data_IF_226498126392
#
_entry.id   IF_226498126392
#
_cell.length_a   1.000
_cell.length_b   1.000
_cell.length_c   1.000
_cell.angle_alpha   90.00
_cell.angle_beta   90.00
_cell.angle_gamma   90.00
#
_symmetry.space_group_name_H-M   'P 1'
#
loop_
_entity.id
_entity.type
_entity.pdbx_description
1 polymer ?
#
# COMPACT_ATOMS: atom_id res chain seq x y z
N UNK A 1 18.44 60.43 14.79
CA UNK A 1 18.37 59.19 13.76
C UNK A 1 18.83 57.83 14.61
N UNK A 2 19.24 58.31 15.75
CA UNK A 2 20.11 56.99 16.40
C UNK A 2 19.70 55.96 17.32
N UNK A 3 18.09 55.90 18.00
CA UNK A 3 17.12 55.21 17.91
C UNK A 3 16.52 54.01 17.58
N UNK A 4 16.48 54.44 16.36
CA UNK A 4 16.03 53.28 15.26
C UNK A 4 16.91 52.06 15.40
N UNK A 5 18.24 52.97 15.01
CA UNK A 5 19.12 51.39 14.95
C UNK A 5 19.83 50.19 15.79
N UNK A 6 19.66 51.65 17.39
CA UNK A 6 19.84 50.25 18.37
C UNK A 6 18.94 49.15 18.44
N UNK A 7 17.32 49.54 18.26
CA UNK A 7 16.31 48.47 18.15
C UNK A 7 16.16 47.51 17.78
N UNK A 8 16.74 48.05 16.11
CA UNK A 8 16.72 46.55 15.32
C UNK A 8 18.23 45.88 15.77
N UNK A 9 19.24 46.29 16.18
CA UNK A 9 20.35 45.58 16.76
C UNK A 9 19.67 44.45 17.71
N UNK A 10 19.02 45.01 18.89
CA UNK A 10 18.65 43.84 19.67
C UNK A 10 17.57 43.16 19.33
N UNK A 11 17.01 43.51 18.31
CA UNK A 11 15.69 42.70 17.82
C UNK A 11 16.67 41.00 17.08
N UNK A 12 17.82 41.54 16.14
CA UNK A 12 18.43 40.55 15.67
C UNK A 12 19.00 39.53 16.99
N UNK A 13 19.72 40.69 17.94
CA UNK A 13 20.55 39.33 19.43
C UNK A 13 19.32 38.66 19.25
N UNK A 14 18.33 38.78 19.44
CA UNK A 14 16.81 38.24 20.71
C UNK A 14 16.97 36.92 19.58
N UNK A 15 16.72 37.11 18.12
CA UNK A 15 16.64 36.70 17.05
C UNK A 15 17.57 35.09 17.02
N UNK A 16 18.70 35.91 17.54
CA UNK A 16 19.73 34.82 17.21
C UNK A 16 20.39 34.21 17.99
N UNK A 17 19.91 34.62 19.84
CA UNK A 17 19.98 33.90 20.90
C UNK A 17 18.22 32.81 20.34
N UNK A 18 17.28 33.12 20.47
CA UNK A 18 16.18 31.98 20.41
C UNK A 18 16.68 31.11 19.14
N UNK A 19 17.03 31.28 18.11
CA UNK A 19 17.33 30.30 17.02
C UNK A 19 18.79 29.32 17.89
N UNK A 20 19.50 30.05 18.24
CA UNK A 20 20.63 29.32 19.10
C UNK A 20 19.94 28.15 20.06
N UNK A 21 19.16 28.44 20.67
CA UNK A 21 18.77 28.02 21.67
C UNK A 21 17.59 26.94 21.46
N UNK A 22 16.71 27.28 19.97
CA UNK A 22 16.37 26.20 19.42
C UNK A 22 17.17 25.37 18.89
N UNK A 23 18.51 25.64 18.23
CA UNK A 23 19.48 24.64 17.64
C UNK A 23 19.80 23.84 18.80
N UNK A 24 20.38 24.34 20.15
CA UNK A 24 20.63 23.17 20.72
C UNK A 24 19.94 22.42 21.46
N UNK A 25 18.36 22.80 21.76
CA UNK A 25 17.31 21.80 22.11
C UNK A 25 16.96 21.12 21.17
N UNK A 26 17.24 21.19 19.74
CA UNK A 26 16.99 20.44 18.66
C UNK A 26 17.98 19.12 18.83
N UNK A 27 19.85 19.79 18.94
CA UNK A 27 20.79 18.95 19.60
C UNK A 27 20.69 18.14 20.48
N UNK A 28 20.16 18.76 21.51
CA UNK A 28 20.25 17.88 22.87
C UNK A 28 19.28 16.51 22.98
N UNK A 29 17.46 16.90 22.22
CA UNK A 29 16.97 15.95 21.54
C UNK A 29 17.17 14.66 21.18
N UNK A 30 18.08 15.69 19.75
CA UNK A 30 18.75 14.73 18.74
C UNK A 30 19.74 13.40 19.91
N UNK A 31 20.12 14.16 20.67
CA UNK A 31 21.53 12.94 21.53
C UNK A 31 20.39 12.34 22.93
N UNK A 32 19.26 12.80 23.01
CA UNK A 32 18.90 12.03 23.55
C UNK A 32 18.02 10.78 23.04
N UNK A 33 17.43 11.08 21.77
CA UNK A 33 16.74 10.24 21.24
C UNK A 33 17.96 9.44 20.25
N UNK A 34 18.75 9.80 20.15
CA UNK A 34 20.23 8.50 19.54
C UNK A 34 20.68 7.58 20.66
N UNK A 35 20.77 8.19 22.05
CA UNK A 35 21.95 7.49 23.22
C UNK A 35 21.21 6.81 23.96
N UNK A 36 19.47 7.05 24.19
CA UNK A 36 18.23 6.52 24.81
C UNK A 36 17.78 5.31 24.34
N UNK A 37 18.42 4.01 25.03
CA UNK A 37 18.02 3.00 24.51
C UNK A 37 16.61 2.54 25.44
N UNK A 38 16.20 3.43 25.98
CA UNK A 38 15.20 3.50 27.04
C UNK A 38 13.73 3.41 26.11
N UNK A 39 12.64 2.41 26.65
CA UNK A 39 11.51 2.80 25.97
C UNK A 39 10.03 3.27 26.87
N UNK A 40 10.78 4.37 27.28
CA UNK A 40 9.87 5.89 27.88
C UNK A 40 9.23 6.44 26.96
N UNK A 41 8.20 6.98 27.48
CA UNK A 41 7.45 7.98 26.64
C UNK A 41 8.16 8.59 26.17
N UNK A 42 8.92 9.82 26.75
CA UNK A 42 9.74 10.71 26.44
C UNK A 42 10.68 10.50 24.74
N UNK A 43 11.45 9.31 25.50
CA UNK A 43 12.40 8.96 24.19
C UNK A 43 11.69 8.48 23.00
N UNK A 44 10.43 7.42 23.07
CA UNK A 44 9.25 7.48 21.95
C UNK A 44 8.92 8.75 20.96
N UNK A 45 8.67 9.45 22.25
CA UNK A 45 7.95 10.92 21.54
C UNK A 45 9.12 12.01 20.68
N UNK A 46 10.62 11.75 21.51
CA UNK A 46 11.68 11.91 20.32
C UNK A 46 11.68 10.91 19.48
N UNK A 47 11.85 10.14 19.37
CA UNK A 47 12.38 9.25 18.39
C UNK A 47 10.68 9.29 16.84
N UNK A 48 10.21 9.72 17.05
CA UNK A 48 8.95 9.68 16.45
C UNK A 48 9.00 10.85 15.31
N UNK A 49 9.41 11.67 16.02
CA UNK A 49 9.53 12.92 15.16
C UNK A 49 10.68 13.28 14.43
N UNK A 50 11.62 12.60 15.32
CA UNK A 50 13.51 12.95 14.69
C UNK A 50 13.16 11.75 13.18
N UNK A 51 13.81 12.77 11.87
CA UNK A 51 13.84 11.74 10.90
C UNK A 51 15.07 10.88 11.25
N UNK A 52 15.07 9.52 10.36
CA UNK A 52 16.57 8.76 9.73
C UNK A 52 17.10 9.23 8.75
N UNK A 53 15.59 9.49 7.52
CA UNK A 53 15.86 9.53 6.25
C UNK A 53 14.98 10.84 5.46
N UNK A 54 15.09 12.22 4.48
CA UNK A 54 14.24 12.50 4.02
C UNK A 54 13.77 12.07 2.40
N UNK A 55 12.93 11.47 1.80
CA UNK A 55 12.36 10.81 0.83
C UNK A 55 11.39 11.74 0.30
N UNK A 56 12.19 12.47 -0.60
CA UNK A 56 11.26 13.77 -0.95
C UNK A 56 10.82 15.03 -0.41
N UNK A 57 9.52 14.98 -0.49
CA UNK A 57 8.86 15.87 0.60
C UNK A 57 8.56 15.49 2.16
N UNK A 58 8.96 14.08 2.18
CA UNK A 58 8.49 13.22 3.26
C UNK A 58 9.98 12.80 4.59
N UNK A 59 9.57 12.35 5.45
CA UNK A 59 10.76 11.83 6.24
C UNK A 59 10.12 10.46 6.98
N UNK A 60 11.57 9.67 6.96
CA UNK A 60 11.01 8.49 7.54
C UNK A 60 11.50 8.46 9.42
N UNK A 61 10.93 8.86 10.48
CA UNK A 61 11.54 8.69 11.37
C UNK A 61 12.59 7.78 12.07
N UNK A 62 13.02 8.16 12.89
CA UNK A 62 13.78 6.39 14.08
C UNK A 62 13.46 6.06 14.47
N UNK A 63 11.72 6.33 14.77
CA UNK A 63 11.03 5.15 15.98
C UNK A 63 10.59 4.09 14.66
N UNK A 64 10.07 4.61 13.57
CA UNK A 64 10.04 3.94 12.46
C UNK A 64 10.96 2.67 11.83
N UNK A 65 12.37 3.08 11.64
CA UNK A 65 13.33 2.61 11.56
C UNK A 65 13.43 1.51 12.42
N UNK A 66 13.70 1.93 13.78
CA UNK A 66 13.94 0.81 14.79
C UNK A 66 12.38 -0.02 15.22
N UNK A 67 11.38 0.38 14.43
CA UNK A 67 10.45 -0.64 14.85
C UNK A 67 10.55 -1.95 13.36
N UNK A 68 10.77 -1.04 12.79
CA UNK A 68 10.86 -2.24 11.41
C UNK A 68 12.37 -2.92 11.20
N UNK A 69 13.66 -2.34 11.78
CA UNK A 69 14.85 -3.15 11.92
C UNK A 69 13.89 -4.75 13.04
N UNK A 70 13.31 -4.12 14.15
CA UNK A 70 12.97 -5.35 15.28
C UNK A 70 12.00 -6.08 14.52
N UNK A 71 10.89 -6.03 14.05
CA UNK A 71 9.95 -6.64 13.31
C UNK A 71 11.17 -7.75 11.90
N UNK A 72 11.63 -7.19 11.39
CA UNK A 72 12.85 -7.93 10.39
C UNK A 72 13.88 -9.13 11.21
N UNK A 73 14.40 -9.26 12.54
CA UNK A 73 15.01 -9.51 13.18
C UNK A 73 13.91 -10.42 13.72
N UNK A 74 12.69 -10.41 14.21
CA UNK A 74 12.02 -11.35 14.70
C UNK A 74 11.86 -12.20 13.89
N UNK A 75 12.07 -11.99 12.16
CA UNK A 75 11.80 -12.76 11.14
C UNK A 75 12.47 -13.68 10.76
N UNK A 76 14.05 -12.90 10.92
CA UNK A 76 14.94 -13.54 10.43
C UNK A 76 16.30 -12.31 11.31
N UNK A 77 16.66 -13.67 12.24
CA UNK A 77 17.59 -12.79 12.96
C UNK A 77 18.76 -12.83 12.93
N UNK A 78 19.58 -12.45 11.30
CA UNK A 78 20.43 -12.43 10.77
C UNK A 78 20.19 -11.18 9.62
N UNK A 79 18.84 -11.01 9.65
CA UNK A 79 18.37 -9.80 8.74
C UNK A 79 19.21 -8.30 9.10
N UNK A 80 19.51 -7.86 7.57
CA UNK A 80 20.42 -6.80 7.47
C UNK A 80 19.50 -5.34 7.99
N UNK A 81 19.62 -4.70 8.73
CA UNK A 81 19.58 -3.64 9.41
C UNK A 81 19.01 -2.58 7.94
N UNK A 82 19.59 -2.73 7.08
CA UNK A 82 19.74 -1.54 6.05
C UNK A 82 18.20 -2.15 5.12
N UNK A 83 18.42 -3.66 4.61
CA UNK A 83 16.80 -3.81 4.35
C UNK A 83 15.87 -3.63 5.17
N UNK A 84 15.64 -3.49 6.29
CA UNK A 84 14.15 -2.94 6.90
C UNK A 84 14.37 -1.16 6.65
N UNK A 85 15.22 -0.50 6.67
CA UNK A 85 15.24 0.71 6.18
C UNK A 85 15.05 0.97 4.97
N UNK A 86 15.25 -0.03 3.55
CA UNK A 86 14.93 0.24 2.50
C UNK A 86 13.31 0.11 1.97
N UNK A 87 13.13 -1.10 2.88
CA UNK A 87 11.68 -0.94 2.73
C UNK A 87 10.84 0.23 3.57
N UNK A 88 11.02 0.94 4.28
CA UNK A 88 10.54 1.91 4.72
C UNK A 88 10.93 2.96 4.25
N UNK A 89 11.48 3.21 3.11
CA UNK A 89 12.26 4.48 2.01
C UNK A 89 11.16 4.09 1.02
N UNK A 90 11.27 2.76 0.60
CA UNK A 90 10.53 2.52 -0.49
C UNK A 90 9.27 2.82 -0.12
N UNK A 91 8.39 2.20 0.53
CA UNK A 91 7.11 2.87 1.26
C UNK A 91 7.19 4.46 1.44
N UNK A 92 7.61 5.09 1.93
CA UNK A 92 7.52 6.26 1.60
C UNK A 92 7.77 7.16 0.18
N UNK A 93 8.74 6.48 -0.45
CA UNK A 93 8.71 7.12 -2.23
C UNK A 93 7.32 6.92 -2.59
N UNK A 94 6.58 5.58 -2.48
CA UNK A 94 5.26 4.89 -2.92
C UNK A 94 4.16 5.68 -2.65
N UNK A 95 4.12 6.43 -1.02
CA UNK A 95 3.36 7.33 -0.47
C UNK A 95 3.31 8.91 -1.23
N UNK A 96 4.79 9.14 -1.69
CA UNK A 96 4.68 10.59 -2.34
C UNK A 96 4.40 10.14 -3.73
N UNK A 97 4.89 9.36 -4.74
CA UNK A 97 4.01 9.14 -6.31
C UNK A 97 2.86 8.69 -5.93
N UNK A 98 1.77 7.98 -5.13
CA UNK A 98 0.24 8.51 -4.98
C UNK A 98 0.25 9.84 -4.58
N UNK A 99 0.23 10.72 -4.14
CA UNK A 99 0.32 11.75 -3.63
C UNK A 99 0.68 12.93 -5.17
N UNK A 100 1.31 12.45 -5.73
CA UNK A 100 1.40 13.08 -7.18
C UNK A 100 0.78 12.75 -8.13
N UNK A 101 0.17 11.57 -8.45
CA UNK A 101 -0.91 11.11 -8.84
C UNK A 101 -2.46 11.51 -8.59
N UNK A 102 -2.41 12.15 -7.48
CA UNK A 102 -3.23 12.51 -6.74
C UNK A 102 -4.38 11.39 -6.28
N UNK A 103 -3.72 10.36 -5.96
CA UNK A 103 -4.31 9.40 -5.15
C UNK A 103 -4.56 9.39 -3.81
N UNK A 104 -5.75 9.72 -3.03
CA UNK A 104 -5.56 9.27 -1.88
C UNK A 104 -5.95 8.18 -1.14
N UNK A 105 -5.13 7.82 0.06
CA UNK A 105 -5.14 6.36 0.55
C UNK A 105 -6.45 6.56 1.73
N UNK A 106 -7.16 5.88 1.80
CA UNK A 106 -9.16 6.14 2.52
C UNK A 106 -8.68 4.98 3.78
N UNK A 107 -9.32 5.44 4.98
CA UNK A 107 -9.13 4.47 6.06
C UNK A 107 -9.68 2.94 4.74
N UNK A 108 -10.75 3.10 4.45
CA UNK A 108 -11.37 1.80 4.01
C UNK A 108 -10.37 0.88 3.12
N UNK A 109 -9.42 1.63 2.76
CA UNK A 109 -8.53 0.83 1.82
C UNK A 109 -7.57 0.07 2.61
N UNK A 110 -7.19 0.23 4.02
CA UNK A 110 -6.50 0.03 4.87
C UNK A 110 -7.15 -0.99 5.69
N UNK A 111 -8.57 -0.52 5.46
CA UNK A 111 -9.10 -1.77 6.35
C UNK A 111 -10.19 -2.85 5.94
N UNK A 112 -9.92 -2.86 4.46
CA UNK A 112 -10.34 -3.86 3.09
C UNK A 112 -9.10 -5.19 3.39
N UNK A 113 -7.68 -4.22 3.45
CA UNK A 113 -6.34 -5.05 3.05
C UNK A 113 -6.02 -5.36 4.21
N UNK A 114 -6.11 -5.11 5.34
CA UNK A 114 -6.57 -5.91 6.63
C UNK A 114 -7.82 -6.90 6.87
N UNK A 115 -8.86 -6.96 6.43
CA UNK A 115 -9.93 -7.80 6.61
C UNK A 115 -9.38 -8.86 5.39
N UNK A 116 -9.03 -8.38 4.19
CA UNK A 116 -8.25 -9.99 3.31
C UNK A 116 -7.42 -10.76 4.16
N UNK A 117 -6.30 -9.93 4.48
CA UNK A 117 -5.33 -10.40 4.85
C UNK A 117 -5.50 -11.46 5.80
N UNK A 118 -6.49 -11.16 6.99
CA UNK A 118 -7.24 -11.73 8.21
C UNK A 118 -7.62 -12.78 7.93
N UNK A 119 -8.52 -12.88 6.88
CA UNK A 119 -9.58 -13.86 6.03
C UNK A 119 -8.25 -14.67 5.59
N UNK A 120 -7.10 -14.65 5.19
CA UNK A 120 -6.24 -15.60 4.51
C UNK A 120 -5.26 -16.10 5.57
N UNK A 121 -5.76 -15.25 6.51
CA UNK A 121 -4.52 -16.53 7.54
C UNK A 121 -5.33 -17.10 8.81
N UNK A 122 -6.59 -17.11 8.27
CA UNK A 122 -8.10 -17.68 9.34
C UNK A 122 -7.02 -18.54 10.45
N UNK A 123 -7.17 -18.42 11.58
CA UNK A 123 -6.37 -19.55 12.73
C UNK A 123 -5.10 -19.01 13.04
N UNK A 124 -4.40 -18.24 12.62
CA UNK A 124 -3.04 -18.07 12.44
C UNK A 124 -2.62 -16.87 12.55
N UNK A 125 -3.37 -16.18 12.23
CA UNK A 125 -3.50 -13.88 12.06
C UNK A 125 -2.92 -13.79 13.77
N UNK A 126 -3.73 -14.51 14.69
CA UNK A 126 -3.55 -14.03 15.66
C UNK A 126 -2.40 -14.13 16.27
N UNK A 127 -1.13 -15.54 16.42
CA UNK A 127 0.03 -16.09 16.43
C UNK A 127 0.75 -15.23 15.41
N UNK A 128 0.74 -14.57 14.00
CA UNK A 128 1.81 -14.11 13.44
C UNK A 128 1.52 -12.37 14.19
N UNK A 129 0.86 -11.90 15.02
CA UNK A 129 0.64 -10.58 15.25
C UNK A 129 1.53 -10.79 16.56
N UNK A 130 0.89 -11.58 17.31
CA UNK A 130 1.95 -11.71 18.73
C UNK A 130 3.04 -11.99 18.63
N UNK A 131 3.79 -13.33 17.70
CA UNK A 131 4.79 -13.60 17.60
C UNK A 131 6.03 -12.21 16.61
N UNK A 132 5.64 -11.78 15.63
CA UNK A 132 6.68 -11.07 15.16
C UNK A 132 6.46 -9.82 15.47
N UNK A 133 5.09 -8.94 16.05
CA UNK A 133 4.56 -7.95 16.07
C UNK A 133 4.39 -7.37 17.24
N UNK A 134 4.69 -8.47 18.37
CA UNK A 134 4.81 -8.15 19.79
C UNK A 134 3.28 -8.19 20.23
N UNK A 135 2.02 -8.51 19.57
CA UNK A 135 1.00 -8.06 19.88
C UNK A 135 0.24 -7.27 19.54
N UNK A 136 1.09 -6.18 18.60
CA UNK A 136 0.91 -4.67 18.16
C UNK A 136 0.20 -4.85 16.72
N UNK A 137 -1.11 -4.70 16.25
CA UNK A 137 -1.76 -5.23 15.20
C UNK A 137 -1.42 -3.26 14.54
N UNK A 138 -1.18 -2.28 14.98
CA UNK A 138 -1.25 -1.20 14.49
C UNK A 138 0.44 -1.55 13.76
N UNK A 139 1.38 -1.73 14.77
CA UNK A 139 2.75 -2.03 14.09
C UNK A 139 2.55 -3.04 12.30
N UNK A 140 1.65 -3.90 12.60
CA UNK A 140 1.81 -4.96 11.38
C UNK A 140 0.70 -4.14 10.50
N UNK A 141 0.11 -3.17 10.51
CA UNK A 141 -0.51 -2.48 9.41
C UNK A 141 0.42 -1.10 9.22
N UNK A 142 1.11 -0.50 10.07
CA UNK A 142 2.24 0.39 9.59
C UNK A 142 3.29 -0.47 8.46
N UNK A 143 4.07 -1.63 8.77
CA UNK A 143 4.89 -2.09 8.13
C UNK A 143 4.75 -3.48 7.41
N UNK A 144 3.27 -3.60 6.88
CA UNK A 144 2.83 -4.86 6.02
C UNK A 144 1.75 -4.33 5.22
N UNK A 145 0.00 -3.86 6.11
CA UNK A 145 -0.56 -3.47 5.43
C UNK A 145 -0.73 -2.24 4.13
N UNK A 146 -0.22 -1.09 4.95
CA UNK A 146 -0.08 -0.21 4.19
C UNK A 146 1.05 -0.13 2.92
N UNK A 147 1.96 -0.71 3.39
CA UNK A 147 2.71 -0.84 2.24
C UNK A 147 1.74 -1.71 0.72
N UNK A 148 1.03 -2.55 0.57
CA UNK A 148 0.27 -3.27 0.30
C UNK A 148 -0.99 -2.64 -0.34
N UNK A 149 -1.16 -1.29 0.13
CA UNK A 149 -2.46 -1.32 0.14
C UNK A 149 -1.89 0.15 -0.79
N UNK A 150 -0.66 0.72 -0.96
CA UNK A 150 -0.07 1.55 -1.28
C UNK A 150 0.45 1.08 -3.21
N UNK A 151 0.74 -0.47 -2.99
CA UNK A 151 1.17 -1.56 -4.14
C UNK A 151 -0.13 -1.36 -5.51
N UNK A 152 -1.13 -1.80 -4.22
CA UNK A 152 -2.29 -2.20 -4.61
C UNK A 152 -2.81 -0.87 -5.41
N UNK A 153 -2.88 0.40 -5.39
CA UNK A 153 -2.98 1.47 -5.89
C UNK A 153 -2.34 2.01 -6.73
N UNK A 154 -1.01 1.52 -6.71
CA UNK A 154 -0.48 1.89 -7.68
C UNK A 154 -0.20 1.50 -9.01
N UNK A 155 -1.07 0.22 -8.73
CA UNK A 155 -0.53 -1.00 -9.58
C UNK A 155 -2.63 -0.82 -10.41
N UNK A 156 -3.57 -0.82 -9.81
CA UNK A 156 -4.87 -0.43 -9.89
C UNK A 156 -4.61 1.35 -10.87
N UNK A 157 -3.61 2.19 -10.78
CA UNK A 157 -3.49 3.70 -11.33
C UNK A 157 -2.87 3.22 -12.63
N UNK A 158 -1.37 2.39 -12.98
CA UNK A 158 -1.02 1.49 -14.13
C UNK A 158 -1.98 0.86 -14.94
N UNK A 159 -2.39 -0.22 -14.37
CA UNK A 159 -3.24 -0.90 -15.21
C UNK A 159 -4.84 0.11 -15.95
N UNK A 160 -5.07 0.93 -14.99
CA UNK A 160 -6.47 1.95 -15.94
C UNK A 160 -5.79 3.03 -16.28
N UNK A 161 -4.56 3.06 -16.97
CA UNK A 161 -3.45 3.95 -18.05
C UNK A 161 -3.99 3.10 -18.88
N UNK A 162 -4.78 3.35 -19.93
CA UNK A 162 -4.52 2.00 -21.18
C UNK A 162 -3.29 2.86 -22.04
N UNK A 163 -2.48 3.82 -22.03
CA UNK A 163 -1.66 4.06 -22.42
C UNK A 163 -0.49 3.41 -22.16
N UNK A 164 -0.32 3.26 -21.04
CA UNK A 164 0.86 2.17 -20.33
C UNK A 164 0.41 0.66 -20.64
N UNK A 165 -0.53 0.46 -20.54
CA UNK A 165 -0.98 -1.48 -21.31
C UNK A 165 -2.18 -1.21 -22.39
N UNK A 166 -1.69 -0.79 -23.63
CA UNK A 166 -2.88 -0.78 -24.39
C UNK A 166 -3.27 -1.97 -25.14
N UNK A 167 -2.28 -2.97 -25.36
CA UNK A 167 -2.48 -4.11 -26.31
C UNK A 167 -2.98 -5.22 -25.19
N UNK A 168 -3.11 -5.15 -23.80
CA UNK A 168 -3.91 -5.81 -22.60
C UNK A 168 -5.03 -5.78 -22.41
N UNK A 169 -5.28 -3.70 -22.81
CA UNK A 169 -6.45 -3.19 -22.12
C UNK A 169 -7.51 -3.18 -23.89
N UNK A 170 -7.10 -3.05 -24.88
CA UNK A 170 -7.27 -3.34 -26.08
C UNK A 170 -8.18 -5.05 -26.49
N UNK A 171 -7.44 -6.26 -25.48
CA UNK A 171 -7.51 -7.15 -25.53
C UNK A 171 -8.54 -7.78 -24.44
N UNK A 172 -8.72 -7.47 -23.75
CA UNK A 172 -9.57 -7.01 -22.62
C UNK A 172 -11.30 -6.38 -22.77
N UNK A 173 -10.72 -4.99 -23.60
CA UNK A 173 -12.02 -4.80 -24.42
C UNK A 173 -12.69 -5.72 -25.59
N UNK A 174 -11.65 -6.02 -26.25
CA UNK A 174 -12.71 -7.08 -27.61
C UNK A 174 -12.88 -8.08 -26.80
N UNK A 175 -12.66 -8.70 -25.54
CA UNK A 175 -13.25 -10.09 -25.03
C UNK A 175 -14.90 -9.59 -24.42
N UNK A 176 -14.76 -8.44 -23.93
CA UNK A 176 -15.98 -7.41 -23.57
C UNK A 176 -16.76 -7.48 -24.64
N UNK A 177 -17.08 -7.08 -25.77
CA UNK A 177 -17.58 -6.70 -26.80
C UNK A 177 -18.15 -8.52 -27.25
N UNK A 178 -17.00 -8.84 -27.28
CA UNK A 178 -17.58 -10.68 -27.83
C UNK A 178 -18.82 -10.70 -26.67
N UNK A 179 -18.47 -10.89 -25.70
CA UNK A 179 -19.48 -11.08 -24.37
C UNK A 179 -20.99 -10.43 -24.74
N UNK A 180 -20.86 -8.86 -24.52
CA UNK A 180 -21.84 -8.51 -25.01
C UNK A 180 -22.53 -8.57 -26.57
N UNK A 181 -21.84 -9.28 -27.16
CA UNK A 181 -22.63 -9.53 -28.69
C UNK A 181 -22.94 -10.92 -28.56
N UNK A 182 -22.97 -11.41 -27.92
CA UNK A 182 -23.76 -13.27 -27.35
C UNK A 182 -22.79 -14.07 -26.77
N UNK A 183 -21.20 -14.09 -26.89
CA UNK A 183 -20.34 -15.13 -26.82
C UNK A 183 -20.33 -15.77 -25.67
N UNK A 184 -20.15 -17.17 -25.73
CA UNK A 184 -20.53 -18.08 -24.48
C UNK A 184 -19.12 -17.56 -23.59
N UNK A 185 -19.46 -17.40 -22.37
CA UNK A 185 -18.17 -16.88 -21.42
C UNK A 185 -16.93 -18.03 -21.12
N UNK A 186 -17.76 -19.35 -20.77
CA UNK A 186 -16.77 -20.44 -20.79
C UNK A 186 -15.97 -20.52 -22.16
N UNK A 187 -16.80 -20.66 -23.20
CA UNK A 187 -15.04 -20.80 -24.53
C UNK A 187 -14.20 -19.32 -23.81
N UNK A 188 -14.67 -18.12 -24.01
CA UNK A 188 -13.75 -17.24 -24.10
C UNK A 188 -13.09 -17.40 -22.47
N UNK A 189 -13.45 -18.04 -21.76
CA UNK A 189 -12.28 -17.94 -20.41
C UNK A 189 -11.31 -18.65 -20.21
N UNK A 190 -11.84 -20.16 -21.90
CA UNK A 190 -10.73 -20.95 -21.85
C UNK A 190 -9.30 -20.57 -21.85
N UNK A 191 -9.23 -19.12 -23.09
CA UNK A 191 -8.40 -18.17 -23.14
C UNK A 191 -7.77 -17.48 -21.97
N UNK A 192 -8.19 -17.48 -20.99
CA UNK A 192 -7.96 -16.76 -19.95
C UNK A 192 -6.29 -16.95 -19.28
N UNK A 193 -5.57 -15.78 -19.21
CA UNK A 193 -4.12 -15.17 -18.78
C UNK A 193 -4.53 -16.54 -17.02
N UNK A 194 -5.30 -16.79 -16.30
CA UNK A 194 -5.58 -17.70 -15.18
C UNK A 194 -6.02 -19.43 -16.21
N UNK A 195 -4.83 -19.78 -16.03
CA UNK A 195 -5.46 -21.21 -16.79
C UNK A 195 -5.59 -22.40 -15.73
N UNK A 196 -6.17 -22.21 -14.59
CA UNK A 196 -6.62 -22.86 -14.15
C UNK A 196 -8.19 -22.62 -13.71
N UNK A 197 -8.68 -21.50 -13.38
CA UNK A 197 -9.90 -20.99 -13.67
C UNK A 197 -10.53 -21.17 -14.84
N UNK A 198 -9.59 -20.85 -16.32
CA UNK A 198 -9.86 -21.06 -17.91
C UNK A 198 -9.88 -22.29 -17.98
N UNK A 199 -9.37 -23.48 -17.41
CA UNK A 199 -10.13 -24.88 -18.03
C UNK A 199 -11.36 -25.35 -17.64
N UNK A 200 -11.80 -24.66 -16.07
CA UNK A 200 -13.12 -24.60 -15.30
C UNK A 200 -14.32 -23.74 -16.02
N UNK A 201 -13.52 -22.65 -17.55
CA UNK A 201 -14.61 -22.14 -17.93
C UNK A 201 -15.06 -20.54 -17.33
N UNK A 202 -13.61 -20.64 -16.33
CA UNK A 202 -13.57 -19.07 -16.01
C UNK A 202 -14.22 -19.32 -14.35
N UNK A 203 -14.74 -20.56 -13.33
CA UNK A 203 -15.44 -20.64 -12.63
C UNK A 203 -14.46 -20.84 -11.45
N UNK A 204 -14.87 -19.38 -10.36
CA UNK A 204 -14.47 -19.70 -9.13
C UNK A 204 -15.01 -20.13 -7.88
N UNK A 205 -15.97 -20.57 -8.42
CA UNK A 205 -16.75 -21.14 -7.02
C UNK A 205 -17.38 -20.17 -6.01
N UNK A 206 -17.84 -20.67 -5.21
CA UNK A 206 -18.26 -19.55 -3.92
C UNK A 206 -16.97 -19.16 -3.25
N UNK A 207 -17.30 -17.42 -3.29
CA UNK A 207 -16.87 -17.20 -2.28
C UNK A 207 -16.92 -16.33 -1.41
N UNK A 208 -17.13 -16.05 -0.13
CA UNK A 208 -17.35 -14.62 1.14
C UNK A 208 -16.61 -13.32 0.09
N UNK A 209 -17.34 -12.30 0.32
CA UNK A 209 -16.66 -11.18 -0.07
C UNK A 209 -15.64 -11.03 0.48
N UNK A 210 -15.33 -11.27 1.72
CA UNK A 210 -14.14 -10.81 2.66
C UNK A 210 -12.42 -11.63 1.98
N UNK A 211 -13.23 -12.69 1.29
CA UNK A 211 -11.96 -13.85 0.62
C UNK A 211 -11.64 -13.28 -0.91
N UNK A 212 -12.26 -12.37 -1.41
CA UNK A 212 -12.33 -11.76 -2.87
C UNK A 212 -11.18 -10.46 -2.91
N UNK A 213 -10.35 -10.51 -4.00
CA UNK A 213 -9.74 -9.08 -3.90
C UNK A 213 -10.89 -8.20 -3.91
N UNK A 214 -10.59 -7.27 -3.28
CA UNK A 214 -11.44 -5.57 -2.83
C UNK A 214 -12.19 -5.32 -4.35
N UNK A 215 -11.44 -5.46 -5.08
CA UNK A 215 -11.59 -4.23 -6.10
C UNK A 215 -12.50 -4.89 -7.13
N UNK A 216 -12.57 -6.78 -7.04
CA UNK A 216 -13.19 -7.69 -7.10
C UNK A 216 -14.78 -8.03 -6.98
N UNK A 217 -14.58 -7.50 -5.23
CA UNK A 217 -15.26 -7.83 -4.65
C UNK A 217 -16.46 -6.42 -4.54
N UNK A 218 -16.22 -5.08 -4.84
CA UNK A 218 -16.86 -3.92 -4.95
C UNK A 218 -17.29 -4.11 -6.32
N UNK A 219 -16.86 -4.88 -7.53
CA UNK A 219 -17.62 -4.75 -8.81
C UNK A 219 -18.95 -6.06 -8.37
N UNK A 220 -18.47 -7.44 -7.93
CA UNK A 220 -19.62 -8.23 -7.83
C UNK A 220 -20.84 -7.77 -6.92
N UNK A 221 -20.69 -6.79 -6.05
CA UNK A 221 -21.37 -6.27 -5.30
C UNK A 221 -22.36 -5.43 -5.84
N UNK A 222 -22.22 -5.10 -7.22
CA UNK A 222 -22.96 -4.10 -8.02
C UNK A 222 -23.58 -4.75 -9.81
N UNK A 223 -23.10 -6.42 -9.27
CA UNK A 223 -23.67 -7.05 -10.66
C UNK A 223 -25.01 -7.87 -9.73
N UNK A 224 -26.01 -8.06 -10.76
CA UNK A 224 -26.96 -9.15 -10.65
C UNK A 224 -26.78 -10.86 -11.09
N UNK A 225 -27.27 -11.31 -10.93
CA UNK A 225 -27.24 -12.83 -11.34
C UNK A 225 -27.30 -12.67 -12.99
N UNK A 226 -26.36 -13.16 -13.84
CA UNK A 226 -26.27 -13.50 -15.08
C UNK A 226 -25.82 -12.30 -15.79
N UNK A 227 -25.28 -11.33 -15.29
CA UNK A 227 -24.74 -10.23 -15.71
C UNK A 227 -23.42 -10.64 -15.65
N UNK A 228 -23.03 -9.49 -17.10
CA UNK A 228 -20.96 -9.61 -17.05
C UNK A 228 -20.95 -7.84 -16.89
N UNK A 229 -19.63 -7.84 -16.29
CA UNK A 229 -19.05 -7.25 -15.92
C UNK A 229 -18.05 -6.03 -16.71
N UNK A 230 -18.18 -4.95 -16.71
CA UNK A 230 -17.38 -4.07 -17.23
C UNK A 230 -15.75 -4.31 -16.72
N UNK A 231 -14.68 -3.68 -17.80
CA UNK A 231 -13.22 -3.98 -17.65
C UNK A 231 -12.95 -3.68 -16.13
N UNK A 232 -12.57 -4.51 -14.89
CA UNK A 232 -12.05 -4.05 -13.66
C UNK A 232 -10.35 -4.47 -14.24
N UNK A 233 -9.81 -3.18 -13.17
CA UNK A 233 -8.30 -3.24 -13.12
C UNK A 233 -8.07 -3.64 -11.87
N UNK A 234 -7.42 -4.86 -11.67
CA UNK A 234 -7.07 -5.39 -10.29
C UNK A 234 -5.41 -5.08 -10.00
N UNK A 235 -5.08 -4.62 -8.82
CA UNK A 235 -4.24 -4.69 -8.87
C UNK A 235 -3.08 -5.92 -8.99
N UNK A 236 -1.68 -5.87 -9.77
CA UNK A 236 -0.75 -6.63 -9.79
C UNK A 236 -0.82 -8.19 -10.54
N UNK A 237 -2.22 -7.52 -11.63
CA UNK A 237 -2.97 -9.07 -12.25
C UNK A 237 -3.30 -9.01 -13.57
N UNK A 238 -3.95 -7.67 -13.57
CA UNK A 238 -4.15 -6.61 -15.02
C UNK A 238 -6.10 -6.63 -14.97
N UNK A 239 -6.40 -6.89 -16.10
CA UNK A 239 -7.95 -6.69 -16.61
C UNK A 239 -8.74 -8.39 -16.40
N UNK A 240 -9.99 -7.77 -15.37
CA UNK A 240 -10.41 -8.96 -15.21
C UNK A 240 -11.91 -8.57 -15.69
N UNK A 241 -12.43 -9.88 -16.72
CA UNK A 241 -14.40 -9.60 -17.07
C UNK A 241 -14.87 -10.18 -15.89
N UNK A 242 -15.92 -10.35 -15.26
CA UNK A 242 -16.83 -11.22 -14.01
C UNK A 242 -17.81 -11.45 -14.77
N UNK A 243 -18.02 -12.58 -14.45
CA UNK A 243 -19.56 -13.13 -14.54
C UNK A 243 -20.41 -13.15 -13.41
N UNK A 244 -21.33 -12.79 -12.53
CA UNK A 244 -21.89 -13.22 -11.55
C UNK A 244 -23.05 -13.98 -11.99
N UNK A 245 -22.96 -15.76 -11.45
CA UNK A 245 -23.73 -16.81 -11.68
C UNK A 245 -24.89 -16.71 -10.08
N UNK A 246 -24.29 -16.26 -9.33
CA UNK A 246 -25.51 -16.49 -7.84
C UNK A 246 -25.14 -15.46 -7.04
N UNK A 247 -25.64 -14.98 -6.43
CA UNK A 247 -25.29 -13.75 -4.76
C UNK A 247 -26.28 -14.79 -4.01
N UNK A 248 -25.28 -15.24 -2.54
CA UNK A 248 -26.18 -15.60 -1.29
C UNK A 248 -25.42 -15.22 -0.45
N UNK A 249 -26.92 -14.64 0.66
CA UNK A 249 -26.04 -14.08 2.04
C UNK A 249 -26.50 -15.35 3.51
N UNK A 250 -25.66 -15.93 3.48
CA UNK A 250 -25.59 -17.05 4.38
C UNK A 250 -25.14 -16.60 6.05
N UNK A 251 -26.27 -16.21 6.84
CA UNK A 251 -25.98 -16.09 8.15
C UNK A 251 -25.21 -14.67 8.41
N UNK A 252 -25.71 -13.64 7.16
CA UNK A 252 -25.07 -12.46 7.30
C UNK A 252 -23.90 -12.19 6.53
N UNK A 253 -23.19 -12.92 5.71
CA UNK A 253 -21.82 -13.50 5.04
C UNK A 253 -22.27 -13.32 3.62
N UNK A 254 -22.14 -12.55 3.05
CA UNK A 254 -22.58 -12.42 1.41
C UNK A 254 -21.65 -13.00 0.81
N UNK A 255 -21.78 -14.42 0.14
CA UNK A 255 -21.13 -15.31 -0.94
C UNK A 255 -21.81 -14.55 -2.34
N UNK A 256 -20.79 -15.01 -3.27
CA UNK A 256 -20.50 -15.12 -4.38
C UNK A 256 -20.09 -16.25 -5.58
N UNK A 257 -20.91 -16.80 -6.31
CA UNK A 257 -20.50 -17.58 -7.12
C UNK A 257 -20.32 -16.81 -8.42
N UNK A 258 -18.95 -16.48 -8.80
CA UNK A 258 -18.19 -15.57 -10.11
C UNK A 258 -17.65 -17.03 -11.00
N UNK A 259 -17.51 -16.06 -12.36
CA UNK A 259 -16.21 -16.49 -13.08
C UNK A 259 -15.49 -15.45 -13.47
N UNK A 260 -14.63 -15.82 -14.08
CA UNK A 260 -13.92 -14.30 -14.33
C UNK A 260 -12.87 -14.99 -15.88
N UNK A 261 -12.59 -13.98 -16.76
CA UNK A 261 -11.90 -13.58 -17.32
C UNK A 261 -10.24 -13.57 -17.29
N UNK A 262 -9.02 -13.31 -17.15
CA UNK A 262 -7.73 -12.49 -16.91
C UNK A 262 -6.99 -11.89 -17.84
N UNK A 263 -7.16 -10.61 -18.51
CA UNK A 263 -5.82 -10.62 -19.57
C UNK A 263 -4.78 -9.67 -18.38
N UNK A 264 -3.65 -10.73 -18.23
CA UNK A 264 -2.08 -10.30 -17.38
C UNK A 264 -1.81 -8.73 -18.24
N UNK A 265 -1.35 -7.82 -17.66
CA UNK A 265 -0.79 -6.85 -17.78
C UNK A 265 1.14 -7.27 -17.60
N UNK A 266 2.08 -6.41 -18.34
CA UNK A 266 2.72 -6.58 -17.62
C UNK A 266 3.81 -5.76 -17.39
N UNK A 267 4.63 -5.26 -17.28
CA UNK A 267 5.71 -4.07 -16.82
C UNK A 267 5.43 -3.17 -15.68
N UNK A 268 4.57 -3.39 -15.14
CA UNK A 268 4.24 -2.23 -13.49
C UNK A 268 5.16 -2.76 -12.74
N UNK A 269 6.55 -3.15 -12.62
CA UNK A 269 7.45 -3.57 -11.50
C UNK A 269 8.39 -2.51 -12.41
N UNK A 270 8.51 -2.62 -13.51
CA UNK A 270 9.50 -1.90 -14.08
C UNK A 270 9.08 -0.08 -14.44
N UNK A 271 7.71 0.00 -14.56
CA UNK A 271 7.22 0.89 -14.63
C UNK A 271 7.37 1.83 -13.20
N UNK A 272 7.18 1.13 -11.66
CA UNK A 272 7.53 1.53 -10.65
C UNK A 272 8.30 2.28 -10.11
N UNK A 273 9.48 0.76 -10.74
CA UNK A 273 10.63 0.90 -10.42
C UNK A 273 11.23 2.82 -11.13
N UNK A 274 10.81 2.74 -12.39
CA UNK A 274 11.39 4.07 -13.17
C UNK A 274 10.79 5.37 -12.15
N UNK A 275 9.32 5.22 -11.98
CA UNK A 275 9.02 6.21 -11.35
C UNK A 275 10.19 6.56 -9.76
N UNK A 276 9.64 5.43 -9.05
CA UNK A 276 10.27 5.55 -7.82
C UNK A 276 11.87 6.13 -7.97
N UNK A 277 12.76 5.94 -8.37
CA UNK A 277 14.03 6.52 -8.95
C UNK A 277 14.41 7.51 -9.48
N UNK A 278 13.08 8.32 -9.34
CA UNK A 278 13.10 10.08 -9.69
C UNK A 278 13.02 10.86 -8.52
N UNK A 279 12.28 9.91 -7.33
CA UNK A 279 12.07 10.73 -5.84
C UNK A 279 13.87 10.36 -5.19
N UNK A 280 13.96 11.65 -4.66
CA UNK A 280 15.50 11.81 -3.86
C UNK A 280 15.48 11.16 -2.54
N UNK A 281 16.90 10.65 -2.16
CA UNK A 281 16.72 9.88 -0.78
C UNK A 281 17.88 10.94 0.05
N UNK A 282 17.59 10.78 0.53
CA UNK A 282 18.92 11.82 2.20
C UNK A 282 18.77 10.99 3.35
N UNK A 283 19.91 10.40 3.69
CA UNK A 283 20.33 9.45 4.57
C UNK A 283 20.73 10.34 5.57
N UNK A 284 20.07 10.40 7.06
CA UNK A 284 21.26 11.04 8.02
C UNK A 284 21.61 9.86 8.86
N UNK A 285 22.73 9.77 8.86
CA UNK A 285 24.06 8.90 8.90
C UNK A 285 24.43 8.87 10.78
#
# INVERSE_FOLDING_TARGET
>A
MDQHHHKKIHHRKIYALTALGLVLVILLSLFMAYYTSSQDPVSRFFKSVYPASFVGDRSVSVLSRDNAQKVALAFDPKADSDTAVEQLIQTAKKQQLLGSLGITVTPQDVEGELAYLKAGQAGQYANLVEKYFKGNEGLLTDLVVVPRVYDALLAVQYNSDFKLNPTSYSMAQGLLAKLKAGSNFEELASGSDDKVSGQLGGDLGFAAENQILPELAAKLSTLKAGEVSDVVAVSRLGYHILYLVEASDQNGEKLYHSKHILVKTSGFDQWLSQQLNQISVWRIK
#
